data_IF_561696628836
#
_entry.id   IF_561696628836
#
_cell.length_a   1.000
_cell.length_b   1.000
_cell.length_c   1.000
_cell.angle_alpha   90.00
_cell.angle_beta   90.00
_cell.angle_gamma   90.00
#
_symmetry.space_group_name_H-M   'P 1'
#
loop_
_entity.id
_entity.type
_entity.pdbx_description
1 polymer ?
#
# COMPACT_ATOMS: atom_id res chain seq x y z
N UNK A 1 -6.41 23.10 -7.79
CA UNK A 1 -7.15 23.91 -6.64
C UNK A 1 -7.39 23.72 -5.32
N UNK A 2 -6.82 22.45 -4.76
CA UNK A 2 -6.63 21.99 -3.86
C UNK A 2 -5.66 22.36 -2.87
N UNK A 3 -4.65 22.71 -3.73
CA UNK A 3 -3.51 23.07 -2.97
C UNK A 3 -3.65 24.81 -3.20
N UNK A 4 -4.49 26.02 -4.03
CA UNK A 4 -4.77 27.00 -3.88
C UNK A 4 -5.49 27.34 -2.39
N UNK A 5 -6.17 26.70 -1.86
CA UNK A 5 -7.26 26.73 -0.82
C UNK A 5 -6.46 26.20 0.51
N UNK A 6 -5.82 25.28 0.82
CA UNK A 6 -5.29 24.76 1.58
C UNK A 6 -3.19 24.06 1.28
N UNK A 7 -2.56 24.89 0.94
CA UNK A 7 -1.30 25.01 0.81
C UNK A 7 -0.60 24.05 1.77
N UNK A 8 -1.30 23.99 3.22
CA UNK A 8 -0.48 22.83 4.07
C UNK A 8 -0.69 21.68 4.01
N UNK A 9 -1.62 21.31 3.31
CA UNK A 9 -1.95 20.02 3.12
C UNK A 9 -1.20 19.42 1.90
N UNK A 10 -0.57 17.99 1.93
CA UNK A 10 -0.18 16.87 1.17
C UNK A 10 -1.36 16.60 0.23
N UNK A 11 -1.42 16.95 -1.68
CA UNK A 11 -2.36 16.40 -1.95
C UNK A 11 -1.61 14.85 -2.62
N UNK A 12 -2.61 13.99 -2.63
CA UNK A 12 -2.81 12.57 -3.52
C UNK A 12 -3.77 13.04 -4.53
N UNK A 13 -3.63 12.54 -6.05
CA UNK A 13 -4.51 12.54 -6.57
C UNK A 13 -4.34 11.37 -7.59
N UNK A 14 -5.55 10.47 -7.61
CA UNK A 14 -6.06 9.07 -7.91
C UNK A 14 -5.20 8.28 -7.30
N UNK A 15 -5.30 7.90 -5.86
CA UNK A 15 -4.63 7.11 -5.23
C UNK A 15 -4.62 5.27 -5.84
N UNK A 16 -3.64 5.33 -5.80
CA UNK A 16 -3.24 3.41 -5.81
C UNK A 16 -2.62 3.36 -7.54
N UNK A 17 -2.90 4.04 -8.36
CA UNK A 17 -2.74 3.89 -9.91
C UNK A 17 -2.97 5.44 -11.22
N UNK A 18 -2.11 5.36 -11.82
CA UNK A 18 -2.43 6.70 -13.04
C UNK A 18 -2.77 7.61 -12.69
N UNK A 19 -1.86 7.86 -11.81
CA UNK A 19 -1.28 9.51 -11.45
C UNK A 19 -0.92 10.57 -12.40
N UNK A 20 -1.16 11.61 -12.13
CA UNK A 20 -1.28 12.34 -13.76
C UNK A 20 0.33 12.71 -13.46
N UNK A 21 1.22 12.87 -14.24
CA UNK A 21 2.56 13.53 -14.36
C UNK A 21 2.26 14.21 -15.93
N UNK A 22 2.88 15.69 -15.37
CA UNK A 22 2.73 16.69 -16.50
C UNK A 22 4.03 17.38 -16.40
N UNK A 23 4.50 17.50 -17.43
CA UNK A 23 6.22 17.79 -17.77
C UNK A 23 7.33 17.24 -17.05
N UNK A 24 6.73 15.81 -16.86
CA UNK A 24 7.99 14.88 -16.20
C UNK A 24 7.81 15.10 -14.84
N UNK A 25 6.69 15.89 -14.02
CA UNK A 25 6.32 15.55 -12.75
C UNK A 25 5.17 15.13 -12.19
N UNK A 26 4.98 14.92 -10.90
CA UNK A 26 3.78 14.10 -10.87
C UNK A 26 3.06 15.48 -10.09
N UNK A 27 1.95 15.70 -10.16
CA UNK A 27 0.53 16.24 -9.92
C UNK A 27 0.23 16.50 -8.86
N UNK A 28 0.48 14.72 -8.02
CA UNK A 28 0.10 15.01 -6.56
C UNK A 28 1.63 14.56 -6.36
N UNK A 29 1.56 15.05 -4.32
CA UNK A 29 2.95 15.50 -3.46
C UNK A 29 3.39 14.28 -2.92
N UNK A 30 2.26 12.95 -3.20
CA UNK A 30 2.97 11.75 -2.83
C UNK A 30 2.91 10.48 -4.21
N UNK A 31 3.79 9.91 -4.39
CA UNK A 31 3.44 8.61 -5.29
C UNK A 31 3.00 7.67 -4.82
N UNK A 32 1.76 7.28 -4.63
CA UNK A 32 0.76 5.69 -4.29
C UNK A 32 0.75 4.70 -4.80
N UNK A 33 0.32 3.75 -4.20
CA UNK A 33 0.44 2.26 -5.22
C UNK A 33 -0.41 1.53 -3.96
N UNK A 34 -1.08 0.61 -4.85
CA UNK A 34 -1.96 -0.38 -4.31
C UNK A 34 -1.44 -1.81 -4.77
N UNK A 35 -1.39 -2.58 -3.93
CA UNK A 35 -0.77 -3.73 -4.15
C UNK A 35 -1.16 -5.19 -3.39
N UNK A 36 -2.05 -5.67 -4.02
CA UNK A 36 -2.76 -7.10 -3.79
C UNK A 36 -1.71 -8.43 -4.38
N UNK A 37 -0.91 -8.99 -3.20
CA UNK A 37 -0.23 -9.97 -3.59
C UNK A 37 -0.73 -11.02 -2.29
N UNK A 38 -1.22 -12.44 -2.22
CA UNK A 38 -0.53 -13.12 -1.22
C UNK A 38 0.61 -13.87 -0.81
N UNK A 39 1.62 -13.61 -2.11
CA UNK A 39 2.59 -14.41 -1.97
C UNK A 39 4.45 -13.39 -1.69
N UNK A 40 4.56 -13.76 -0.55
CA UNK A 40 5.75 -12.88 0.00
C UNK A 40 6.94 -12.72 -1.30
N UNK A 41 6.81 -13.43 -1.95
CA UNK A 41 8.49 -13.62 -3.28
C UNK A 41 7.60 -12.35 -4.29
N UNK A 42 6.39 -12.63 -4.60
CA UNK A 42 6.13 -11.51 -5.28
C UNK A 42 6.24 -10.35 -4.65
N UNK A 43 5.66 -10.03 -3.49
CA UNK A 43 5.50 -8.91 -2.36
C UNK A 43 7.22 -8.03 -2.43
N UNK A 44 8.27 -9.15 -2.71
CA UNK A 44 9.18 -8.27 -2.62
C UNK A 44 9.59 -8.17 -4.01
N UNK A 45 9.82 -8.45 -4.52
CA UNK A 45 9.79 -8.20 -6.48
C UNK A 45 8.97 -6.86 -6.66
N UNK A 46 7.96 -7.03 -6.25
CA UNK A 46 7.14 -5.75 -6.45
C UNK A 46 7.62 -4.14 -5.54
N UNK A 47 8.16 -4.72 -4.21
CA UNK A 47 8.33 -3.66 -3.54
C UNK A 47 9.92 -2.67 -4.11
N UNK A 48 10.49 -4.16 -4.95
CA UNK A 48 12.20 -3.89 -5.30
C UNK A 48 11.89 -3.09 -6.73
N UNK A 49 11.20 -3.44 -7.76
CA UNK A 49 10.78 -2.97 -9.08
C UNK A 49 10.39 -1.65 -8.35
N UNK A 50 9.31 -0.75 -7.97
CA UNK A 50 9.00 0.42 -7.24
C UNK A 50 9.69 1.18 -7.18
N UNK A 51 10.87 0.92 -5.70
CA UNK A 51 11.82 1.78 -5.41
C UNK A 51 12.93 1.70 -7.02
N UNK A 52 12.96 0.83 -7.71
CA UNK A 52 13.79 1.15 -8.95
C UNK A 52 13.07 1.88 -10.02
N UNK A 53 11.67 2.62 -9.89
CA UNK A 53 11.20 3.55 -10.16
C UNK A 53 10.14 3.05 -11.19
N UNK A 54 10.24 1.34 -11.62
CA UNK A 54 9.40 0.72 -12.52
C UNK A 54 7.88 1.87 -12.49
N UNK A 55 7.28 1.79 -13.61
CA UNK A 55 5.78 2.55 -13.57
C UNK A 55 4.67 1.50 -13.80
N UNK A 56 5.41 -0.05 -14.63
CA UNK A 56 4.61 -0.73 -15.09
C UNK A 56 4.50 -2.11 -14.85
N UNK A 57 3.57 -3.03 -14.70
CA UNK A 57 3.83 -4.34 -13.84
C UNK A 57 4.02 -4.43 -12.49
N UNK A 58 3.97 -3.50 -11.85
CA UNK A 58 4.10 -3.02 -9.95
C UNK A 58 2.69 -2.71 -9.72
N UNK A 59 2.14 -2.54 -10.11
CA UNK A 59 0.21 -2.22 -9.77
C UNK A 59 -0.95 -2.90 -10.91
N UNK A 60 -1.64 -3.09 -10.42
CA UNK A 60 -3.01 -3.23 -11.65
C UNK A 60 -3.05 -2.26 -13.15
N UNK A 61 -2.46 -1.38 -12.78
CA UNK A 61 -2.45 -0.31 -13.36
C UNK A 61 -1.05 0.32 -13.88
N UNK A 62 -0.44 1.07 -15.16
CA UNK A 62 0.63 1.95 -14.71
C UNK A 62 0.22 3.07 -13.86
N UNK A 63 1.74 3.23 -12.83
CA UNK A 63 1.74 4.05 -11.75
C UNK A 63 0.99 5.55 -12.19
N UNK A 64 1.68 6.08 -13.47
CA UNK A 64 1.44 7.32 -13.88
C UNK A 64 0.77 7.62 -15.30
N UNK A 65 0.17 8.08 -15.87
CA UNK A 65 -0.75 8.59 -17.10
C UNK A 65 -0.34 9.93 -17.56
N UNK A 66 -0.06 10.55 -18.57
CA UNK A 66 0.39 11.68 -18.92
C UNK A 66 1.81 11.38 -19.86
N UNK A 67 2.83 12.50 -19.45
CA UNK A 67 4.33 12.67 -19.63
C UNK A 67 5.01 11.45 -18.96
N UNK A 68 6.07 10.98 -19.93
CA UNK A 68 7.05 10.19 -18.93
C UNK A 68 7.44 10.93 -17.58
N UNK A 69 7.27 9.99 -16.62
CA UNK A 69 7.42 10.51 -14.91
C UNK A 69 8.66 9.49 -15.03
N UNK A 70 9.57 10.09 -14.60
CA UNK A 70 11.14 9.25 -14.08
C UNK A 70 11.13 8.85 -12.13
N UNK A 71 10.51 8.27 -11.86
CA UNK A 71 10.25 8.32 -10.10
C UNK A 71 11.97 9.26 -9.49
N UNK A 72 13.19 8.08 -9.35
CA UNK A 72 14.41 8.65 -8.98
C UNK A 72 14.21 9.35 -7.90
N UNK A 73 12.93 8.81 -6.43
CA UNK A 73 12.55 9.59 -5.35
C UNK A 73 12.30 11.10 -5.76
N UNK A 74 11.96 11.59 -6.34
CA UNK A 74 10.99 13.07 -6.99
C UNK A 74 10.12 13.32 -5.67
N UNK A 75 9.03 12.63 -5.49
CA UNK A 75 8.32 12.69 -4.41
C UNK A 75 8.61 11.09 -3.46
N UNK A 76 8.07 10.85 -2.03
CA UNK A 76 8.11 10.17 -1.77
C UNK A 76 7.33 9.03 -2.16
N UNK A 77 7.63 8.11 -1.87
CA UNK A 77 7.00 6.60 -2.88
C UNK A 77 5.68 6.29 -1.43
N UNK A 78 4.60 5.86 -1.17
CA UNK A 78 4.03 4.93 -0.30
C UNK A 78 2.80 3.73 -0.90
N UNK A 79 3.02 3.21 0.04
CA UNK A 79 1.92 1.95 -0.14
C UNK A 79 0.66 1.99 0.40
N UNK A 80 -0.36 2.96 -0.54
CA UNK A 80 -1.74 3.23 0.43
C UNK A 80 -2.42 2.10 0.39
N UNK A 81 -2.33 1.37 -0.46
CA UNK A 81 -3.12 -0.35 0.18
C UNK A 81 -2.09 -1.17 0.30
N UNK A 82 -2.23 -2.23 0.98
CA UNK A 82 -1.30 -3.70 0.70
C UNK A 82 -2.23 -4.82 2.10
N UNK A 83 -2.60 -6.11 2.00
CA UNK A 83 -3.27 -6.75 1.98
C UNK A 83 -4.14 -7.74 1.42
N UNK A 84 -5.49 -7.77 1.75
CA UNK A 84 -6.06 -8.42 0.73
C UNK A 84 -6.19 -9.44 1.00
N UNK A 85 -5.65 -10.60 1.97
CA UNK A 85 -5.20 -11.93 2.53
C UNK A 85 -6.34 -12.55 2.12
N UNK A 86 -7.09 -12.14 2.78
CA UNK A 86 -8.47 -13.06 3.00
C UNK A 86 -9.86 -13.07 1.79
N UNK A 87 -9.02 -12.89 0.70
CA UNK A 87 -10.17 -13.65 -0.04
C UNK A 87 -10.05 -15.09 -0.40
N UNK A 88 -10.64 -15.95 0.37
CA UNK A 88 -10.69 -17.43 0.50
C UNK A 88 -10.61 -18.38 -0.84
N UNK A 89 -11.22 -17.76 -1.80
CA UNK A 89 -10.87 -18.53 -2.98
C UNK A 89 -9.43 -18.22 -3.64
N UNK A 90 -8.99 -17.39 -2.89
CA UNK A 90 -6.96 -17.40 -3.17
C UNK A 90 -6.36 -17.46 -2.32
N UNK A 91 -6.17 -18.60 -1.27
CA UNK A 91 -5.50 -19.06 -0.06
C UNK A 91 -5.28 -17.95 0.69
N UNK A 92 -6.05 -17.19 1.72
CA UNK A 92 -6.38 -16.66 2.91
C UNK A 92 -5.77 -17.28 3.81
N UNK A 93 -5.53 -16.70 4.63
CA UNK A 93 -4.88 -17.36 6.49
C UNK A 93 -6.45 -17.64 6.61
N UNK A 94 -6.60 -18.72 7.09
CA UNK A 94 -7.74 -19.90 7.68
C UNK A 94 -7.87 -18.95 9.16
N UNK A 95 -7.05 -18.16 9.43
CA UNK A 95 -7.47 -17.57 10.88
C UNK A 95 -6.10 -16.75 11.47
N UNK A 96 -6.90 -16.25 12.44
CA UNK A 96 -6.43 -14.45 12.92
C UNK A 96 -4.66 -14.32 13.38
N UNK A 97 -4.47 -16.01 13.66
CA UNK A 97 -2.64 -16.09 13.98
C UNK A 97 -2.16 -16.55 12.55
N UNK A 98 -2.44 -17.21 11.44
CA UNK A 98 -1.91 -17.15 10.42
C UNK A 98 -2.02 -15.72 9.74
N UNK A 99 -2.92 -15.22 9.52
CA UNK A 99 -2.98 -13.61 9.64
C UNK A 99 -2.25 -12.36 9.62
N UNK A 100 -1.51 -12.50 11.43
CA UNK A 100 -0.71 -12.35 12.03
C UNK A 100 0.42 -12.10 11.48
N UNK A 101 0.50 -13.55 11.51
CA UNK A 101 2.27 -14.07 10.75
C UNK A 101 2.51 -13.60 9.23
N UNK A 102 1.17 -13.38 8.79
CA UNK A 102 1.28 -13.11 6.92
C UNK A 102 1.74 -11.44 7.27
N UNK A 103 0.89 -10.78 8.13
CA UNK A 103 1.32 -9.46 8.31
C UNK A 103 2.79 -9.01 8.46
N UNK A 104 3.24 -9.80 9.36
CA UNK A 104 4.62 -9.50 10.17
C UNK A 104 5.40 -9.54 8.84
N UNK A 105 5.37 -10.85 7.88
CA UNK A 105 6.34 -10.89 6.97
C UNK A 105 6.66 -10.15 6.24
N UNK A 106 5.07 -9.53 5.58
CA UNK A 106 4.78 -8.62 4.27
C UNK A 106 5.78 -7.09 5.41
N UNK A 107 4.90 -6.34 6.38
CA UNK A 107 5.86 -5.44 7.16
C UNK A 107 7.09 -5.65 7.57
N UNK A 108 7.34 -6.68 7.73
CA UNK A 108 9.30 -6.59 7.83
C UNK A 108 9.58 -6.69 7.03
N UNK A 109 9.59 -7.13 5.52
CA UNK A 109 9.89 -7.03 4.37
C UNK A 109 9.74 -5.29 3.81
N UNK A 110 8.81 -4.59 3.93
CA UNK A 110 8.66 -3.64 3.50
C UNK A 110 9.66 -2.60 4.49
N UNK A 111 9.79 -2.70 5.56
CA UNK A 111 11.06 -2.36 6.38
C UNK A 111 12.31 -1.99 5.97
N UNK A 112 12.62 -3.23 4.66
CA UNK A 112 13.84 -2.85 4.33
C UNK A 112 13.85 -1.80 2.96
N UNK A 113 12.55 -1.21 2.44
CA UNK A 113 12.99 -0.38 1.03
C UNK A 113 12.37 0.97 1.68
N UNK A 114 13.25 2.35 0.99
CA UNK A 114 12.97 3.10 1.47
C UNK A 114 11.94 3.74 1.13
N UNK A 115 10.60 3.02 1.35
CA UNK A 115 9.14 3.81 1.24
C UNK A 115 8.80 4.28 2.54
N UNK A 116 7.92 5.46 2.09
CA UNK A 116 8.04 6.27 3.45
C UNK A 116 6.87 6.13 4.18
N UNK A 117 6.31 5.08 3.94
CA UNK A 117 4.79 4.46 4.78
C UNK A 117 4.21 3.71 4.52
N UNK A 118 3.03 2.86 5.07
CA UNK A 118 1.58 2.19 4.50
C UNK A 118 0.83 2.24 4.82
N UNK A 119 -0.01 1.79 4.26
CA UNK A 119 -1.74 1.44 4.96
C UNK A 119 -2.02 0.02 4.35
N UNK A 120 -2.26 -0.51 5.83
CA UNK A 120 -3.23 -2.20 5.55
C UNK A 120 -4.67 -1.85 5.74
N UNK A 121 -4.80 -2.41 4.28
CA UNK A 121 -6.32 -3.00 4.12
C UNK A 121 -6.50 -4.36 4.83
N UNK A 122 -7.78 -4.00 5.58
CA UNK A 122 -8.65 -3.02 5.98
C UNK A 122 -8.60 -3.23 7.54
N UNK A 123 -8.93 -2.43 8.33
CA UNK A 123 -9.68 -1.80 9.89
C UNK A 123 -10.48 -3.13 10.03
N UNK A 124 -11.70 -3.31 9.52
CA UNK A 124 -13.07 -4.10 10.05
C UNK A 124 -13.14 -5.04 8.19
N UNK A 125 -13.45 -6.22 8.54
CA UNK A 125 -14.04 -6.45 7.50
C UNK A 125 -15.57 -5.99 6.65
N UNK A 126 -15.44 -5.47 5.26
CA UNK A 126 -16.61 -5.08 4.39
C UNK A 126 -16.81 -5.65 3.46
N UNK A 127 -18.40 -6.46 3.65
CA UNK A 127 -18.94 -7.73 2.67
C UNK A 127 -18.38 -8.48 2.73
N UNK A 128 -18.36 -9.05 1.33
CA UNK A 128 -16.94 -10.13 0.91
C UNK A 128 -15.96 -9.73 1.40
N UNK A 129 -15.29 -8.94 1.35
CA UNK A 129 -14.10 -8.59 2.01
C UNK A 129 -13.43 -9.37 3.36
N UNK A 130 -12.76 -10.23 3.71
CA UNK A 130 -12.88 -10.70 4.98
C UNK A 130 -11.12 -10.59 5.18
N UNK A 131 -10.74 -9.53 5.24
CA UNK A 131 -9.31 -9.02 5.45
C UNK A 131 -9.29 -7.45 6.80
N UNK A 132 -10.44 -7.69 7.60
CA UNK A 132 -10.07 -6.63 8.86
C UNK A 132 -9.51 -7.31 9.76
N UNK A 133 -8.78 -6.68 10.85
CA UNK A 133 -8.19 -6.72 11.94
C UNK A 133 -8.74 -6.53 13.40
N UNK A 134 -9.87 -5.73 12.93
CA UNK A 134 -10.28 -5.42 13.84
C UNK A 134 -12.21 -5.96 14.07
N UNK A 135 -12.71 -6.51 15.20
CA UNK A 135 -13.94 -7.11 15.08
C UNK A 135 -14.88 -6.00 14.63
N UNK A 136 -15.76 -6.11 13.70
CA UNK A 136 -16.93 -4.88 13.74
C UNK A 136 -17.45 -5.18 14.70
N UNK A 137 -18.32 -5.91 15.65
CA UNK A 137 -19.19 -5.51 16.80
C UNK A 137 -18.40 -5.11 17.62
N UNK A 138 -17.12 -5.71 18.08
CA UNK A 138 -16.85 -5.20 19.92
C UNK A 138 -15.88 -4.07 19.84
N UNK A 139 -15.31 -3.65 18.47
CA UNK A 139 -14.22 -2.87 17.96
C UNK A 139 -12.55 -3.60 18.74
N UNK A 140 -12.51 -4.64 18.95
CA UNK A 140 -11.62 -5.60 19.91
C UNK A 140 -10.24 -6.24 18.72
N UNK A 141 -9.44 -5.80 18.73
CA UNK A 141 -8.46 -6.58 17.88
C UNK A 141 -8.08 -7.73 18.01
N UNK A 142 -8.72 -8.01 16.51
CA UNK A 142 -7.93 -9.44 16.56
C UNK A 142 -6.59 -10.16 15.82
N UNK A 143 -5.97 -8.83 16.05
CA UNK A 143 -4.67 -9.59 15.99
C UNK A 143 -3.33 -8.88 17.00
N UNK A 144 -2.20 -9.63 17.22
CA UNK A 144 -1.70 -8.61 18.05
C UNK A 144 -1.31 -7.00 18.23
N UNK A 145 -1.66 -6.16 19.24
CA UNK A 145 -1.13 -5.00 19.18
C UNK A 145 0.31 -4.39 18.49
N UNK A 146 0.74 -3.42 18.12
CA UNK A 146 1.74 -3.31 17.43
C UNK A 146 2.21 -3.78 16.17
N UNK A 147 1.16 -4.87 15.65
CA UNK A 147 1.90 -5.41 14.42
C UNK A 147 1.73 -4.49 12.89
N UNK A 148 1.12 -3.44 12.73
CA UNK A 148 1.56 -2.63 11.68
C UNK A 148 2.49 -1.25 12.31
N UNK A 149 3.21 -1.19 13.66
CA UNK A 149 3.81 -0.33 13.86
C UNK A 149 4.60 -0.38 12.67
N UNK A 150 5.27 0.93 11.60
CA UNK A 150 6.02 1.18 11.22
C UNK A 150 7.31 1.55 11.92
N UNK A 151 7.36 2.31 13.02
CA UNK A 151 8.30 2.92 14.30
C UNK A 151 9.24 2.07 14.66
N UNK A 152 8.82 0.70 14.65
CA UNK A 152 9.72 -0.19 15.12
C UNK A 152 10.60 -1.12 14.27
N UNK A 153 12.15 -0.60 13.96
CA UNK A 153 12.95 -1.71 13.49
C UNK A 153 13.05 -3.25 13.46
#
# INVERSE_FOLDING_TARGET
YMQLAFPQFLVVDNDGWQHISYEGKLKSDLLTVHLYTPELQRWQELLTNLVKGDQTGVAAFPLTVGDPFFFRKQVPLLVSEWGGFGFADYGGPNDDSLRADKIKQFKDELRKHPIAGDVYTQATNIEEEQNGIIDFTTGALNVPSDLLNSRKA
#
